data_IF_551996031268
#
_entry.id   IF_551996031268
#
_cell.length_a   1.000
_cell.length_b   1.000
_cell.length_c   1.000
_cell.angle_alpha   90.00
_cell.angle_beta   90.00
_cell.angle_gamma   90.00
#
_symmetry.space_group_name_H-M   'P 1'
#
loop_
_entity.id
_entity.type
_entity.pdbx_description
1 polymer ?
#
# COMPACT_ATOMS: atom_id res chain seq x y z
N UNK A 1 0.28 28.32 11.92
CA UNK A 1 1.66 28.28 10.32
C UNK A 1 2.31 27.46 11.54
N UNK A 2 2.50 26.18 10.73
CA UNK A 2 3.57 25.20 10.70
C UNK A 2 5.14 25.84 10.82
N UNK A 3 6.27 25.67 11.70
CA UNK A 3 7.33 25.43 11.43
C UNK A 3 7.66 24.60 10.36
N UNK A 4 8.65 25.28 9.67
CA UNK A 4 9.51 24.39 8.24
C UNK A 4 10.22 23.33 9.35
N UNK A 5 10.63 23.65 10.30
CA UNK A 5 10.81 22.13 11.15
C UNK A 5 10.31 21.08 11.11
N UNK A 6 8.87 21.52 11.35
CA UNK A 6 7.96 20.45 11.94
C UNK A 6 7.55 20.40 10.36
N UNK A 7 7.10 21.02 8.98
CA UNK A 7 6.90 20.10 8.10
C UNK A 7 7.82 19.31 7.76
N UNK A 8 9.58 19.58 7.84
CA UNK A 8 10.47 18.70 7.32
C UNK A 8 10.45 17.31 7.94
N UNK A 9 10.21 17.65 9.65
CA UNK A 9 10.14 16.06 9.86
C UNK A 9 8.95 15.46 9.39
N UNK A 10 7.45 16.11 9.27
CA UNK A 10 6.58 15.57 8.66
C UNK A 10 6.62 14.29 7.69
N UNK A 11 7.29 15.03 6.74
CA UNK A 11 7.70 14.91 5.44
C UNK A 11 8.38 13.45 5.19
N UNK A 12 9.83 13.86 6.34
CA UNK A 12 10.83 12.45 6.00
C UNK A 12 10.17 11.55 6.79
N UNK A 13 9.19 11.42 8.02
CA UNK A 13 8.42 10.52 8.39
C UNK A 13 7.25 10.06 7.38
N UNK A 14 6.61 10.79 6.30
CA UNK A 14 5.73 10.11 5.27
C UNK A 14 6.31 9.86 4.50
N UNK A 15 7.95 9.78 3.93
CA UNK A 15 8.46 9.26 3.26
C UNK A 15 9.31 7.72 3.37
N UNK A 16 9.06 8.05 5.07
CA UNK A 16 9.99 6.43 5.35
C UNK A 16 8.84 5.35 5.49
N UNK A 17 7.89 5.93 5.80
CA UNK A 17 6.04 5.21 5.78
C UNK A 17 5.89 4.72 4.53
N UNK A 18 5.93 5.62 3.50
CA UNK A 18 5.93 5.35 2.26
C UNK A 18 6.90 4.08 1.78
N UNK A 19 8.12 4.46 1.91
CA UNK A 19 9.00 3.21 1.95
C UNK A 19 8.95 1.60 2.36
N UNK A 20 8.32 1.63 3.52
CA UNK A 20 7.58 0.56 4.56
C UNK A 20 6.59 0.37 3.29
N UNK A 21 5.51 0.79 3.26
CA UNK A 21 4.56 0.00 2.50
C UNK A 21 4.49 -0.13 1.16
N UNK A 22 5.48 0.47 0.36
CA UNK A 22 6.17 0.33 -0.67
C UNK A 22 6.67 -1.36 -0.90
N UNK A 23 7.95 -1.28 0.72
CA UNK A 23 8.57 -2.58 0.55
C UNK A 23 7.34 -3.97 0.55
N UNK A 24 6.26 -3.57 1.70
CA UNK A 24 5.30 -4.52 1.63
C UNK A 24 4.75 -4.99 0.59
N UNK A 25 4.13 -3.93 -0.22
CA UNK A 25 3.37 -4.26 -1.35
C UNK A 25 4.47 -5.12 -2.14
N UNK A 26 5.56 -5.23 -2.83
CA UNK A 26 6.85 -5.85 -3.53
C UNK A 26 6.80 -7.65 -2.43
N UNK A 27 7.06 -7.40 -0.77
CA UNK A 27 6.42 -8.46 -0.28
C UNK A 27 5.47 -9.75 -0.52
N UNK A 28 4.54 -8.69 -0.80
CA UNK A 28 3.19 -9.55 -1.09
C UNK A 28 3.48 -9.79 -3.28
N UNK A 29 3.71 -9.51 -3.53
CA UNK A 29 3.89 -10.09 -5.29
C UNK A 29 4.96 -11.42 -4.65
N UNK A 30 6.05 -11.31 -3.79
CA UNK A 30 6.95 -12.47 -3.48
C UNK A 30 6.62 -13.47 -3.52
N UNK A 31 5.50 -13.39 -2.16
CA UNK A 31 4.59 -14.63 -1.43
C UNK A 31 3.53 -14.87 -2.89
N UNK A 32 3.17 -14.28 -3.30
CA UNK A 32 2.05 -14.56 -4.40
C UNK A 32 3.27 -15.93 -5.50
N UNK A 33 4.24 -15.48 -5.78
CA UNK A 33 4.82 -15.86 -6.54
C UNK A 33 5.37 -17.22 -6.44
N UNK A 34 5.35 -17.36 -4.75
CA UNK A 34 6.34 -18.59 -3.86
C UNK A 34 4.57 -19.34 -3.33
N UNK A 35 3.46 -19.23 -4.34
CA UNK A 35 2.22 -20.13 -3.83
C UNK A 35 1.32 -20.12 -2.37
N UNK A 36 2.28 -18.74 -1.63
CA UNK A 36 1.47 -18.15 -0.67
C UNK A 36 0.83 -17.25 -0.17
N UNK A 37 -0.49 -17.65 -1.10
CA UNK A 37 -1.45 -16.84 -1.13
C UNK A 37 -2.17 -15.99 -0.13
N UNK A 38 -2.59 -16.72 0.80
CA UNK A 38 -2.90 -16.16 2.03
C UNK A 38 -1.73 -15.28 2.64
N UNK A 39 -0.72 -15.19 2.69
CA UNK A 39 0.32 -14.35 2.95
C UNK A 39 0.67 -13.08 1.96
N UNK A 40 0.02 -13.14 0.67
CA UNK A 40 0.54 -12.41 0.11
C UNK A 40 -0.78 -11.30 -0.16
N UNK A 41 -2.15 -11.94 0.32
CA UNK A 41 -3.43 -11.00 0.64
C UNK A 41 -2.90 -10.57 2.05
N UNK A 42 -2.74 -11.25 2.85
CA UNK A 42 -2.31 -10.19 4.55
C UNK A 42 -1.27 -9.56 4.42
N UNK A 43 -0.22 -9.28 3.57
CA UNK A 43 0.71 -8.12 3.34
C UNK A 43 0.30 -7.11 2.54
N UNK A 44 -0.63 -7.36 1.57
CA UNK A 44 -0.64 -6.26 0.77
C UNK A 44 -2.27 -5.34 1.72
N UNK A 45 -2.79 -6.39 2.16
CA UNK A 45 -3.79 -5.45 3.29
C UNK A 45 -3.35 -4.69 4.03
N UNK A 46 -1.78 -4.97 4.80
CA UNK A 46 -0.92 -4.35 5.83
C UNK A 46 -0.52 -3.04 4.43
N UNK A 47 0.08 -3.29 4.01
CA UNK A 47 1.19 -2.76 2.98
C UNK A 47 0.18 -1.31 2.23
N UNK A 48 -1.66 -1.40 2.23
CA UNK A 48 -2.40 -0.19 1.94
C UNK A 48 -2.53 0.11 3.42
N UNK A 49 -2.99 -0.17 4.48
CA UNK A 49 -3.11 0.22 5.93
C UNK A 49 -1.96 1.26 5.98
N UNK A 50 -0.80 0.94 5.92
CA UNK A 50 0.24 1.95 6.14
C UNK A 50 0.20 2.97 5.49
N UNK A 51 -0.88 2.70 4.30
CA UNK A 51 -0.02 3.36 2.92
C UNK A 51 -1.12 4.70 3.10
N UNK A 52 -2.39 4.36 3.86
CA UNK A 52 -3.32 5.41 3.69
C UNK A 52 -3.34 6.26 5.32
N UNK A 53 -2.12 5.91 6.04
CA UNK A 53 -1.72 6.62 7.56
C UNK A 53 -1.58 8.64 6.93
N UNK A 54 -1.85 9.26 7.80
CA UNK A 54 -1.57 10.39 7.43
C UNK A 54 -0.04 10.99 7.28
N UNK A 55 0.23 11.96 6.38
CA UNK A 55 1.53 12.32 5.74
C UNK A 55 2.19 11.55 4.83
N UNK A 56 1.76 10.32 4.72
CA UNK A 56 2.39 9.12 3.69
C UNK A 56 1.34 10.15 2.54
N UNK A 57 2.56 10.31 0.94
CA UNK A 57 2.23 10.79 -0.42
C UNK A 57 1.06 9.87 -0.43
N UNK A 58 0.07 10.35 -1.67
CA UNK A 58 -0.79 9.71 -2.46
C UNK A 58 -0.14 8.90 -3.58
N UNK A 59 1.31 9.16 -3.82
CA UNK A 59 1.36 8.41 -4.68
C UNK A 59 1.97 7.04 -4.19
N UNK A 60 2.26 6.72 -3.00
CA UNK A 60 2.57 5.62 -2.11
C UNK A 60 1.24 5.04 -2.21
N UNK A 61 0.04 5.27 -1.77
CA UNK A 61 -1.53 4.82 -1.68
C UNK A 61 -1.74 5.04 -3.53
N UNK A 62 -1.21 5.05 -4.14
CA UNK A 62 -1.66 4.18 -5.48
C UNK A 62 -0.81 3.46 -6.10
N UNK A 63 0.73 3.35 -5.73
CA UNK A 63 1.24 2.20 -6.13
C UNK A 63 0.77 1.19 -5.45
N UNK A 64 0.41 1.23 -3.77
CA UNK A 64 0.31 0.15 -3.11
C UNK A 64 -1.28 -0.61 -3.91
N UNK A 65 -2.59 0.62 -4.06
CA UNK A 65 -3.66 0.12 -4.76
C UNK A 65 -3.43 -0.72 -6.10
N UNK A 66 -2.55 -0.26 -6.79
CA UNK A 66 -2.35 -0.88 -8.26
C UNK A 66 -1.58 -2.43 -7.85
N UNK A 67 -0.67 -2.11 -7.06
CA UNK A 67 -0.14 -3.83 -6.81
C UNK A 67 -0.62 -4.98 -5.88
N UNK A 68 -1.74 -4.11 -5.30
CA UNK A 68 -2.48 -5.29 -4.51
C UNK A 68 -3.94 -6.19 -5.25
N UNK A 69 -4.48 -4.73 -6.08
CA UNK A 69 -5.20 -5.18 -7.15
C UNK A 69 -4.71 -6.10 -8.21
N UNK A 70 -3.30 -6.18 -8.78
CA UNK A 70 -2.78 -7.20 -9.11
C UNK A 70 -2.42 -8.61 -8.13
N UNK A 71 -2.40 -8.72 -7.15
CA UNK A 71 -2.03 -9.93 -6.35
C UNK A 71 -3.95 -10.08 -6.00
N UNK A 72 -4.55 -9.83 -5.67
CA UNK A 72 -6.13 -9.40 -5.58
C UNK A 72 -6.78 -10.79 -6.84
N UNK A 73 -6.36 -9.90 -8.02
CA UNK A 73 -6.98 -10.58 -9.36
C UNK A 73 -5.97 -12.10 -9.44
N UNK A 74 -4.98 -12.01 -9.37
CA UNK A 74 -4.33 -13.22 -9.32
C UNK A 74 -4.69 -14.34 -8.41
N UNK A 75 -4.51 -13.54 -7.02
CA UNK A 75 -5.20 -14.91 -5.97
C UNK A 75 -6.42 -15.32 -6.50
N UNK A 76 -7.45 -15.00 -7.12
CA UNK A 76 -8.77 -15.23 -7.37
C UNK A 76 -9.60 -15.40 -6.42
N UNK A 77 -9.25 -14.59 -5.22
CA UNK A 77 -10.08 -14.54 -3.76
C UNK A 77 -11.37 -13.15 -4.75
N UNK A 78 -12.55 -13.97 -4.94
CA UNK A 78 -13.99 -12.73 -5.44
C UNK A 78 -13.88 -12.29 -4.34
N UNK A 79 -13.60 -12.14 -3.29
CA UNK A 79 -13.95 -11.61 -1.96
C UNK A 79 -12.89 -10.86 -2.05
N UNK A 80 -11.83 -10.77 -2.05
CA UNK A 80 -10.67 -10.13 -1.91
C UNK A 80 -10.72 -8.49 -3.07
N UNK A 81 -11.32 -9.55 -4.11
CA UNK A 81 -11.61 -8.39 -5.26
C UNK A 81 -12.49 -7.58 -5.76
N UNK A 82 -13.42 -7.90 -4.90
CA UNK A 82 -14.66 -6.98 -4.80
C UNK A 82 -13.82 -6.25 -3.89
N UNK A 83 -13.17 -6.31 -2.40
CA UNK A 83 -12.91 -5.06 -1.83
C UNK A 83 -12.06 -4.33 -2.00
N UNK A 84 -10.98 -4.98 -2.94
CA UNK A 84 -9.99 -3.95 -3.60
C UNK A 84 -10.42 -2.94 -4.52
N UNK A 85 -11.46 -3.46 -5.33
CA UNK A 85 -12.49 -2.85 -6.73
C UNK A 85 -12.96 -1.30 -6.18
N UNK A 86 -12.77 -1.50 -5.10
CA UNK A 86 -13.32 0.03 -4.57
C UNK A 86 -13.43 0.76 -3.94
N UNK A 87 -10.96 0.51 -3.52
CA UNK A 87 -10.70 1.10 -3.27
C UNK A 87 -9.63 2.15 -4.46
N UNK A 88 -10.22 3.75 -4.38
CA UNK A 88 -9.70 4.88 -5.36
C UNK A 88 -8.03 4.97 -5.50
N UNK A 89 -7.50 5.24 -6.65
CA UNK A 89 -6.38 6.02 -6.16
C UNK A 89 -6.62 7.67 -6.06
N UNK A 90 -5.86 8.10 -5.17
CA UNK A 90 -6.11 9.35 -4.87
C UNK A 90 -5.38 10.41 -5.99
N UNK A 91 -6.19 11.28 -6.06
CA UNK A 91 -6.02 12.47 -7.04
C UNK A 91 -4.82 13.40 -6.23
N UNK A 92 -3.98 13.82 -6.90
CA UNK A 92 -3.29 15.33 -6.03
C UNK A 92 -4.03 16.29 -5.86
#
# INVERSE_FOLDING_TARGET
MKSENEFSRTEHAGNLLGSKTRSLAYLGIVYLREGRTAEALRTGELAYDEATQPHVSSTFVNEVVKVGRSIVQVSGDEGAITKWSQRSQRQE
#
